data_IF_813953549068
#
_entry.id   IF_813953549068
#
_cell.length_a   1.000
_cell.length_b   1.000
_cell.length_c   1.000
_cell.angle_alpha   90.00
_cell.angle_beta   90.00
_cell.angle_gamma   90.00
#
_symmetry.space_group_name_H-M   'P 1'
#
loop_
_entity.id
_entity.type
_entity.pdbx_description
1 polymer ?
#
# COMPACT_ATOMS: atom_id res chain seq x y z
N UNK A 1 -3.07 2.79 -20.68
CA UNK A 1 -3.12 3.99 -20.49
C UNK A 1 -2.16 3.57 -19.17
N UNK A 2 -1.21 4.72 -18.75
CA UNK A 2 -0.61 4.64 -17.73
C UNK A 2 -1.19 5.27 -16.31
N UNK A 3 -1.37 3.61 -15.55
CA UNK A 3 -1.77 4.32 -13.89
C UNK A 3 -1.08 4.62 -13.24
N UNK A 4 -0.87 5.35 -12.45
CA UNK A 4 0.00 5.71 -11.35
C UNK A 4 -0.61 5.59 -10.21
N UNK A 5 -0.05 4.60 -8.91
CA UNK A 5 -0.68 4.75 -7.92
C UNK A 5 0.43 4.82 -6.90
N UNK A 6 0.01 5.49 -5.84
CA UNK A 6 0.91 6.08 -4.58
C UNK A 6 0.19 5.47 -3.62
N UNK A 7 0.56 5.44 -2.62
CA UNK A 7 0.27 5.27 -0.92
C UNK A 7 0.48 6.26 -0.07
N UNK A 8 -0.80 6.68 0.86
CA UNK A 8 -1.03 7.44 1.53
C UNK A 8 0.38 7.71 2.62
N UNK A 9 0.75 8.72 3.11
CA UNK A 9 1.74 8.95 3.96
C UNK A 9 1.43 9.08 5.35
N UNK A 10 2.92 8.12 6.01
CA UNK A 10 2.45 8.09 7.70
C UNK A 10 2.68 6.12 7.89
N UNK A 11 2.63 5.39 7.11
CA UNK A 11 2.95 4.32 7.14
C UNK A 11 3.95 3.95 7.19
N UNK A 12 4.82 2.49 7.74
CA UNK A 12 6.23 1.72 7.17
C UNK A 12 6.06 1.14 6.26
N UNK A 13 5.09 1.93 5.07
CA UNK A 13 4.87 0.30 3.79
C UNK A 13 5.14 1.63 2.75
N UNK A 14 5.76 1.10 1.69
CA UNK A 14 6.03 1.38 0.23
C UNK A 14 5.27 0.97 -0.55
N UNK A 15 4.73 1.47 -1.51
CA UNK A 15 4.73 0.72 -3.14
C UNK A 15 5.34 0.42 -4.45
N UNK A 16 5.89 -1.18 -4.13
CA UNK A 16 7.24 -1.20 -5.17
C UNK A 16 6.35 -1.66 -6.66
N UNK A 17 6.25 -0.85 -7.98
CA UNK A 17 6.06 -1.53 -9.00
C UNK A 17 6.92 -2.72 -9.66
N UNK A 18 6.25 -3.60 -9.45
CA UNK A 18 6.50 -4.88 -10.26
C UNK A 18 6.26 -4.84 -11.64
N UNK A 19 6.73 -6.40 -12.42
CA UNK A 19 6.39 -6.20 -13.73
C UNK A 19 5.41 -6.28 -13.86
N UNK A 20 4.62 -5.24 -14.68
CA UNK A 20 3.21 -5.07 -15.68
C UNK A 20 2.60 -3.83 -15.05
N UNK A 21 1.37 -4.73 -15.21
CA UNK A 21 0.68 -3.42 -14.01
C UNK A 21 0.29 -4.05 -12.14
N UNK A 22 1.27 -4.77 -12.53
CA UNK A 22 1.38 -5.27 -10.52
C UNK A 22 2.14 -4.21 -10.11
N UNK A 23 1.88 -4.23 -8.39
CA UNK A 23 2.05 -3.35 -7.29
C UNK A 23 2.36 -4.24 -6.30
N UNK A 24 3.32 -4.30 -5.72
CA UNK A 24 3.74 -4.67 -4.81
C UNK A 24 3.80 -3.71 -3.34
N UNK A 25 3.26 -4.23 -2.72
CA UNK A 25 3.02 -3.47 -1.17
C UNK A 25 4.56 -4.25 -0.40
N UNK A 26 5.76 -3.51 0.23
CA UNK A 26 6.95 -3.62 0.48
C UNK A 26 6.86 -2.58 2.44
N UNK A 27 7.37 -3.55 3.11
CA UNK A 27 7.74 -2.96 4.31
C UNK A 27 9.15 -2.30 4.37
N UNK A 28 8.93 -0.88 4.95
CA UNK A 28 10.21 -0.13 4.63
C UNK A 28 10.84 -0.04 5.94
N UNK A 29 10.72 -0.69 6.68
CA UNK A 29 10.93 -0.91 8.25
C UNK A 29 10.49 -2.30 8.76
N UNK A 30 11.33 -2.58 9.85
CA UNK A 30 10.72 -3.83 10.71
C UNK A 30 9.34 -3.31 11.29
N UNK A 31 8.31 -4.29 11.48
CA UNK A 31 7.00 -3.61 11.75
C UNK A 31 6.79 -4.52 13.21
N UNK A 32 7.09 -4.13 14.41
CA UNK A 32 6.84 -4.27 15.46
C UNK A 32 4.88 -4.07 16.14
N UNK A 33 4.66 -5.59 16.09
CA UNK A 33 3.29 -5.83 16.70
C UNK A 33 2.66 -4.85 17.93
N UNK A 34 3.92 -4.61 18.73
CA UNK A 34 3.56 -4.74 20.39
C UNK A 34 3.45 -3.21 20.27
N UNK A 35 3.81 -2.39 19.25
CA UNK A 35 3.97 -1.03 19.02
C UNK A 35 2.64 -0.50 17.97
N UNK A 36 2.29 -1.53 16.81
CA UNK A 36 1.43 -1.38 16.14
C UNK A 36 0.85 -3.04 15.42
N UNK A 37 -0.55 -3.12 15.78
CA UNK A 37 -0.88 -4.47 15.46
C UNK A 37 -1.32 -4.33 14.04
N UNK A 38 -2.34 -3.05 13.86
CA UNK A 38 -2.88 -2.90 12.13
C UNK A 38 -2.76 -1.80 11.72
N UNK A 39 -2.47 -1.64 10.54
CA UNK A 39 -2.34 -0.39 9.59
C UNK A 39 -3.40 -0.35 8.62
N UNK A 40 -4.02 1.04 8.51
CA UNK A 40 -4.46 1.28 7.41
C UNK A 40 -4.15 1.90 6.03
N UNK A 41 -3.74 1.36 5.21
CA UNK A 41 -3.27 1.79 4.04
C UNK A 41 -3.90 2.11 2.75
N UNK A 42 -3.68 3.88 2.94
CA UNK A 42 -4.86 4.24 1.21
C UNK A 42 -3.63 4.03 0.28
N UNK A 43 -4.20 3.66 -0.98
CA UNK A 43 -3.70 3.28 -2.24
C UNK A 43 -4.51 4.43 -3.06
N UNK A 44 -3.86 5.52 -3.52
CA UNK A 44 -4.29 5.94 -4.48
C UNK A 44 -3.78 6.03 -5.72
N UNK A 45 -5.12 5.61 -7.13
CA UNK A 45 -4.33 5.10 -8.40
C UNK A 45 -4.90 6.27 -9.26
N UNK A 46 -4.38 6.82 -9.59
CA UNK A 46 -4.65 7.87 -10.99
C UNK A 46 -4.30 7.56 -12.42
N UNK A 47 -5.19 8.09 -13.61
CA UNK A 47 -5.04 7.61 -14.77
C UNK A 47 -5.12 8.66 -15.54
N UNK A 48 -3.96 8.88 -16.37
CA UNK A 48 -3.21 9.25 -17.48
C UNK A 48 -4.40 9.88 -18.62
N UNK A 49 -5.53 9.98 -18.41
CA UNK A 49 -6.49 10.56 -19.02
C UNK A 49 -6.56 11.90 -18.80
N UNK A 50 -7.55 12.69 -19.87
CA UNK A 50 -7.93 14.12 -19.29
C UNK A 50 -9.58 14.40 -19.78
N UNK A 51 -10.27 14.18 -18.70
CA UNK A 51 -9.92 14.19 -17.56
C UNK A 51 -9.67 13.06 -16.59
N UNK A 52 -8.47 13.56 -15.85
CA UNK A 52 -7.78 12.34 -15.16
C UNK A 52 -8.68 12.03 -13.89
N UNK A 53 -9.29 10.42 -13.84
CA UNK A 53 -9.85 9.71 -13.04
C UNK A 53 -9.25 9.76 -11.57
N UNK A 54 -9.58 9.53 -10.48
CA UNK A 54 -8.49 9.22 -9.64
C UNK A 54 -9.58 8.04 -8.72
N UNK A 55 -8.75 7.40 -8.20
CA UNK A 55 -9.49 6.42 -7.68
C UNK A 55 -8.81 6.01 -6.06
N UNK A 56 -9.26 6.11 -5.03
CA UNK A 56 -8.59 5.52 -3.26
C UNK A 56 -9.53 4.33 -2.88
N UNK A 57 -8.49 3.13 -2.20
CA UNK A 57 -8.65 2.08 -1.35
C UNK A 57 -8.01 2.34 -0.44
N UNK A 58 -8.91 1.31 0.61
CA UNK A 58 -8.43 1.45 1.87
C UNK A 58 -7.78 0.05 2.19
N UNK A 59 -6.31 -0.23 2.72
CA UNK A 59 -6.44 -1.97 3.14
C UNK A 59 -5.69 -2.03 4.58
N UNK A 60 -7.30 -2.74 5.56
CA UNK A 60 -6.78 -2.97 6.75
C UNK A 60 -5.82 -4.20 6.51
N UNK A 61 -4.38 -4.10 6.92
CA UNK A 61 -3.27 -4.94 7.20
C UNK A 61 -3.58 -5.14 8.94
N UNK A 62 -3.47 -6.36 9.04
CA UNK A 62 -3.06 -6.65 10.11
C UNK A 62 -1.67 -7.58 10.08
N UNK A 63 -1.17 -6.96 11.63
CA UNK A 63 0.42 -7.55 11.63
C UNK A 63 -0.03 -8.41 12.60
N UNK A 64 0.54 -10.33 11.99
CA UNK A 64 0.40 -11.71 12.55
C UNK A 64 1.57 -11.73 13.36
N UNK A 65 1.28 -12.56 14.26
CA UNK A 65 2.59 -13.02 15.21
C UNK A 65 3.39 -13.86 14.29
N UNK A 66 4.63 -13.96 14.50
CA UNK A 66 5.16 -14.71 13.91
C UNK A 66 5.30 -16.19 14.41
N UNK A 67 4.06 -16.67 15.78
CA UNK A 67 4.18 -17.92 16.54
C UNK A 67 2.31 -18.03 16.35
N UNK A 68 1.69 -17.70 15.17
CA UNK A 68 0.26 -17.93 15.51
C UNK A 68 0.37 -19.23 14.06
N UNK A 69 1.18 -20.21 13.96
CA UNK A 69 1.18 -21.41 13.36
C UNK A 69 1.08 -22.37 14.39
#
# INVERSE_FOLDING_TARGET
>A
GEVRCSLDGGVPFRLQSSQGSYHRVVTTRELDREKVSEYNLTVRAVDGGSPSLQSSEMLALRVLDVNDN
#
